data_IF_250631386001
#
_entry.id   IF_250631386001
#
_cell.length_a   1.000
_cell.length_b   1.000
_cell.length_c   1.000
_cell.angle_alpha   90.00
_cell.angle_beta   90.00
_cell.angle_gamma   90.00
#
_symmetry.space_group_name_H-M   'P 1'
#
loop_
_entity.id
_entity.type
_entity.pdbx_description
1 polymer ?
#
# COMPACT_ATOMS: atom_id res chain seq x y z
N UNK A 1 -21.39 -6.69 -25.90
CA UNK A 1 -20.50 -6.07 -26.84
C UNK A 1 -19.93 -8.00 -27.31
N UNK A 2 -20.08 -8.36 -28.25
CA UNK A 2 -19.75 -9.84 -28.64
C UNK A 2 -18.60 -9.93 -28.31
N UNK A 3 -17.55 -10.94 -27.10
CA UNK A 3 -16.15 -11.21 -27.64
C UNK A 3 -16.20 -12.37 -27.78
N UNK A 4 -15.73 -12.58 -29.27
CA UNK A 4 -15.54 -13.34 -30.06
C UNK A 4 -13.64 -13.77 -29.34
N UNK A 5 -13.85 -15.11 -28.56
CA UNK A 5 -12.59 -15.24 -28.42
C UNK A 5 -12.23 -16.45 -29.17
N UNK A 6 -10.88 -15.69 -29.93
CA UNK A 6 -10.16 -16.47 -31.01
C UNK A 6 -8.97 -17.37 -30.43
N UNK A 7 -9.00 -17.86 -29.19
CA UNK A 7 -8.39 -19.16 -28.96
C UNK A 7 -8.72 -20.63 -28.94
N UNK A 8 -7.75 -21.19 -30.55
CA UNK A 8 -8.06 -22.54 -30.54
C UNK A 8 -8.28 -23.56 -29.61
N UNK A 9 -8.19 -23.51 -28.15
CA UNK A 9 -8.00 -24.25 -27.29
C UNK A 9 -9.85 -23.90 -26.26
N UNK A 10 -10.32 -22.95 -27.20
CA UNK A 10 -11.40 -22.80 -26.47
C UNK A 10 -12.94 -23.29 -27.67
N UNK A 11 -12.89 -23.58 -28.47
CA UNK A 11 -13.68 -24.28 -29.86
C UNK A 11 -13.51 -25.50 -29.51
N UNK A 12 -14.43 -26.55 -28.62
CA UNK A 12 -14.85 -27.67 -28.31
C UNK A 12 -15.24 -27.90 -26.61
N UNK A 13 -15.36 -26.51 -26.10
CA UNK A 13 -15.69 -26.93 -24.54
C UNK A 13 -17.37 -27.36 -25.08
N UNK A 14 -17.53 -28.74 -24.40
CA UNK A 14 -19.42 -28.69 -24.37
C UNK A 14 -19.81 -27.49 -23.82
N UNK A 15 -21.02 -27.28 -23.91
CA UNK A 15 -21.97 -26.24 -23.15
C UNK A 15 -22.35 -26.67 -21.94
N UNK A 16 -21.76 -25.63 -20.91
CA UNK A 16 -21.36 -26.23 -19.55
C UNK A 16 -22.97 -25.92 -19.07
N UNK A 17 -24.28 -27.23 -18.94
CA UNK A 17 -25.22 -27.44 -18.21
C UNK A 17 -25.16 -27.80 -17.05
N UNK A 18 -24.91 -27.21 -15.78
CA UNK A 18 -25.05 -27.65 -14.31
C UNK A 18 -24.07 -26.55 -13.74
N UNK A 19 -24.74 -26.39 -12.13
CA UNK A 19 -23.48 -25.28 -11.24
C UNK A 19 -22.77 -25.92 -10.50
N UNK A 20 -21.23 -25.35 -10.36
CA UNK A 20 -20.16 -25.43 -10.44
C UNK A 20 -19.86 -25.45 -8.73
N UNK A 21 -18.74 -26.27 -8.56
CA UNK A 21 -17.74 -26.27 -7.22
C UNK A 21 -16.45 -25.41 -7.95
N UNK A 22 -16.43 -24.14 -7.27
CA UNK A 22 -14.72 -23.42 -7.54
C UNK A 22 -14.11 -23.52 -6.67
N UNK A 23 -12.89 -23.81 -6.90
CA UNK A 23 -11.42 -23.98 -5.88
C UNK A 23 -11.01 -22.64 -6.09
N UNK A 24 -10.54 -22.07 -4.87
CA UNK A 24 -9.40 -21.00 -5.20
C UNK A 24 -8.73 -21.56 -4.01
N UNK A 25 -7.35 -21.62 -4.34
CA UNK A 25 -6.18 -21.76 -3.69
C UNK A 25 -4.64 -20.61 -4.41
N UNK A 26 -4.44 -20.24 -3.46
CA UNK A 26 -2.84 -19.51 -3.49
C UNK A 26 -2.41 -19.14 -2.31
N UNK A 27 -0.87 -19.00 -2.39
CA UNK A 27 0.15 -18.74 -1.48
C UNK A 27 0.17 -17.71 -0.78
N UNK A 28 0.29 -17.70 0.35
CA UNK A 28 0.00 -16.90 1.67
C UNK A 28 0.36 -15.38 1.28
N UNK A 29 -0.13 -14.57 0.96
CA UNK A 29 -0.17 -13.13 0.21
C UNK A 29 -0.35 -13.04 -1.28
N UNK A 30 -0.77 -13.50 -1.29
CA UNK A 30 -0.73 -13.76 -3.13
C UNK A 30 -2.40 -12.77 -3.41
N UNK A 31 -3.09 -12.74 -2.15
CA UNK A 31 -4.40 -11.21 -2.74
C UNK A 31 -5.60 -12.24 -2.51
N UNK A 32 -5.67 -13.38 -2.26
CA UNK A 32 -6.51 -14.76 -2.46
C UNK A 32 -8.10 -14.26 -1.74
N UNK A 33 -7.76 -13.46 -0.93
CA UNK A 33 -9.38 -12.60 -0.35
C UNK A 33 -9.62 -11.27 -0.44
N UNK A 34 -8.91 -10.91 -1.19
CA UNK A 34 -9.34 -9.31 -1.98
C UNK A 34 -10.23 -10.19 -3.53
N UNK A 35 -9.61 -11.10 -4.22
CA UNK A 35 -10.41 -11.56 -5.52
C UNK A 35 -11.56 -12.27 -5.17
N UNK A 36 -11.32 -12.58 -4.08
CA UNK A 36 -12.72 -13.62 -3.65
C UNK A 36 -13.62 -13.06 -3.21
N UNK A 37 -13.50 -11.34 -2.42
CA UNK A 37 -14.55 -10.69 -1.92
C UNK A 37 -15.27 -10.19 -3.18
N UNK A 38 -14.00 -9.24 -4.03
CA UNK A 38 -14.93 -8.67 -5.28
C UNK A 38 -15.43 -9.81 -6.21
N UNK A 39 -15.07 -10.94 -6.39
CA UNK A 39 -16.04 -12.21 -6.91
C UNK A 39 -17.47 -12.50 -6.12
N UNK A 40 -17.46 -12.39 -5.05
CA UNK A 40 -18.86 -12.87 -4.46
C UNK A 40 -19.76 -10.98 -4.43
N UNK A 41 -19.22 -9.96 -4.62
CA UNK A 41 -19.75 -8.41 -4.95
C UNK A 41 -20.24 -8.99 -6.25
N UNK A 42 -19.98 -9.35 -7.16
CA UNK A 42 -19.96 -9.16 -8.52
C UNK A 42 -20.35 -10.44 -8.74
N UNK A 43 -20.55 -11.81 -8.33
CA UNK A 43 -21.46 -12.33 -8.85
C UNK A 43 -22.45 -13.00 -7.72
N UNK A 44 -24.10 -12.36 -7.89
CA UNK A 44 -24.62 -12.73 -6.72
C UNK A 44 -25.23 -14.60 -6.91
N UNK A 45 -25.10 -15.08 -7.86
CA UNK A 45 -25.20 -16.69 -7.81
C UNK A 45 -24.31 -17.34 -6.77
N UNK A 46 -23.12 -16.53 -6.48
CA UNK A 46 -22.03 -17.26 -6.02
C UNK A 46 -22.04 -16.97 -4.71
N UNK A 47 -22.10 -18.94 -4.17
CA UNK A 47 -22.35 -18.60 -2.45
C UNK A 47 -20.55 -19.14 -2.21
N UNK A 48 -20.19 -18.68 -1.07
CA UNK A 48 -18.76 -19.03 -0.15
C UNK A 48 -19.46 -19.88 0.54
N UNK A 49 -18.78 -21.02 0.65
CA UNK A 49 -18.16 -22.08 1.31
C UNK A 49 -17.49 -21.77 2.54
N UNK A 50 -18.60 -21.96 3.79
CA UNK A 50 -18.02 -21.56 5.32
C UNK A 50 -17.01 -22.99 5.89
N UNK A 51 -15.94 -22.93 5.97
CA UNK A 51 -14.98 -24.23 6.47
C UNK A 51 -15.48 -24.38 7.65
N UNK A 52 -15.59 -25.55 8.36
CA UNK A 52 -15.13 -25.92 9.75
C UNK A 52 -13.76 -25.86 10.46
N UNK A 53 -13.73 -25.14 11.71
CA UNK A 53 -12.61 -25.75 12.42
C UNK A 53 -12.42 -25.95 14.11
N UNK A 54 -11.74 -26.48 14.70
CA UNK A 54 -11.47 -26.67 15.69
C UNK A 54 -10.60 -25.97 16.39
N UNK A 55 -10.05 -24.42 15.71
CA UNK A 55 -9.45 -23.41 16.54
C UNK A 55 -10.29 -22.87 17.56
N UNK A 56 -10.11 -22.49 18.30
CA UNK A 56 -10.51 -21.02 19.25
C UNK A 56 -10.73 -19.58 18.24
N UNK A 57 -11.93 -19.35 17.95
CA UNK A 57 -12.66 -17.93 17.15
C UNK A 57 -11.47 -16.71 17.87
N UNK A 58 -10.98 -16.17 16.88
CA UNK A 58 -10.27 -14.90 17.76
C UNK A 58 -11.34 -13.74 17.12
N UNK A 59 -10.78 -12.70 17.39
CA UNK A 59 -11.67 -11.39 17.92
C UNK A 59 -12.09 -10.79 16.58
N UNK A 60 -13.42 -10.74 16.71
CA UNK A 60 -14.54 -10.17 15.26
C UNK A 60 -14.85 -11.27 14.68
N UNK A 61 -13.72 -12.73 14.21
CA UNK A 61 -14.96 -13.73 14.17
C UNK A 61 -16.20 -13.91 14.89
N UNK A 62 -16.77 -14.47 13.95
CA UNK A 62 -18.11 -15.11 13.94
C UNK A 62 -18.30 -16.49 13.17
N UNK A 63 -18.81 -17.54 14.45
CA UNK A 63 -19.45 -18.51 14.01
C UNK A 63 -20.33 -18.51 12.86
N UNK A 64 -20.23 -19.39 11.79
CA UNK A 64 -21.00 -19.80 11.11
C UNK A 64 -20.81 -18.62 10.08
N UNK A 65 -20.37 -16.98 9.81
CA UNK A 65 -19.83 -16.72 9.00
C UNK A 65 -18.50 -17.26 8.31
N UNK A 66 -17.56 -16.67 9.26
CA UNK A 66 -15.97 -17.08 9.03
C UNK A 66 -15.43 -18.20 9.01
N UNK A 67 -15.93 -19.14 10.36
CA UNK A 67 -16.07 -20.49 10.15
C UNK A 67 -17.17 -21.03 11.42
N UNK A 68 -17.05 -22.27 11.22
CA UNK A 68 -18.17 -22.93 11.96
C UNK A 68 -17.00 -23.65 12.96
N UNK A 69 -17.08 -23.37 14.48
CA UNK A 69 -15.88 -23.26 14.95
C UNK A 69 -16.76 -24.76 15.55
N UNK A 70 -16.16 -25.92 15.79
CA UNK A 70 -16.83 -27.10 16.54
C UNK A 70 -15.16 -27.94 17.17
N UNK A 71 -15.61 -28.54 18.06
CA UNK A 71 -14.13 -29.33 18.96
C UNK A 71 -13.77 -30.38 18.39
N UNK A 72 -12.46 -30.35 18.53
CA UNK A 72 -11.21 -31.59 18.61
C UNK A 72 -12.33 -33.28 18.10
N UNK A 73 -13.40 -33.48 19.28
CA UNK A 73 -13.88 -34.56 19.30
C UNK A 73 -15.07 -34.67 18.51
N UNK A 74 -15.60 -33.80 18.01
CA UNK A 74 -17.12 -33.60 16.93
C UNK A 74 -16.03 -34.02 15.67
N UNK A 75 -15.10 -33.19 15.54
CA UNK A 75 -14.32 -32.90 14.05
C UNK A 75 -13.80 -34.38 13.91
N UNK A 76 -13.05 -35.18 14.71
CA UNK A 76 -12.57 -36.37 14.81
C UNK A 76 -14.52 -37.60 14.12
N UNK A 77 -15.07 -36.93 15.11
CA UNK A 77 -16.26 -38.23 14.56
C UNK A 77 -16.43 -37.75 13.32
N UNK A 78 -16.43 -36.73 12.70
CA UNK A 78 -16.97 -36.28 10.96
C UNK A 78 -15.44 -37.41 10.03
N UNK A 79 -14.87 -37.24 10.87
CA UNK A 79 -13.35 -38.10 10.09
C UNK A 79 -13.79 -39.52 10.04
N UNK A 80 -14.16 -40.10 11.19
CA UNK A 80 -14.71 -41.31 11.29
C UNK A 80 -16.14 -41.91 10.33
N UNK A 81 -17.12 -40.36 10.28
CA UNK A 81 -18.40 -41.27 9.45
C UNK A 81 -18.24 -40.47 7.79
N UNK A 82 -16.97 -40.13 7.34
CA UNK A 82 -16.73 -39.85 6.44
C UNK A 82 -17.40 -38.43 6.07
N UNK A 83 -17.92 -37.26 6.32
CA UNK A 83 -18.60 -36.23 6.76
C UNK A 83 -17.84 -35.42 5.86
N UNK A 84 -16.44 -34.98 5.59
CA UNK A 84 -16.06 -33.77 5.28
C UNK A 84 -15.51 -34.58 3.75
N UNK A 85 -15.49 -33.39 2.93
CA UNK A 85 -15.53 -34.00 1.32
C UNK A 85 -13.62 -33.17 1.18
N UNK A 86 -13.29 -32.16 2.14
CA UNK A 86 -11.44 -32.44 2.59
C UNK A 86 -11.52 -32.20 3.58
N UNK A 87 -10.52 -32.06 4.15
CA UNK A 87 -10.20 -31.82 5.74
C UNK A 87 -8.27 -31.30 5.54
N UNK A 88 -7.72 -30.93 6.56
CA UNK A 88 -5.99 -30.76 7.01
C UNK A 88 -6.10 -30.32 8.53
N UNK A 89 -5.33 -30.96 8.63
CA UNK A 89 -4.26 -30.80 10.35
C UNK A 89 -3.38 -29.58 10.08
N UNK A 90 -3.60 -28.17 10.54
CA UNK A 90 -2.93 -26.84 10.50
C UNK A 90 -2.32 -26.39 11.88
N UNK A 91 -1.21 -26.50 12.34
CA UNK A 91 -1.03 -26.14 13.84
C UNK A 91 -1.46 -26.39 14.72
N UNK A 92 -1.85 -27.73 14.49
CA UNK A 92 -2.50 -28.46 15.65
C UNK A 92 -3.95 -28.44 15.76
N UNK A 93 -4.79 -27.79 14.62
CA UNK A 93 -6.01 -27.45 14.74
C UNK A 93 -6.40 -28.14 13.57
N UNK A 94 -8.34 -28.87 13.40
CA UNK A 94 -8.30 -29.10 11.99
C UNK A 94 -8.81 -28.40 11.49
N UNK A 95 -9.08 -28.34 9.77
CA UNK A 95 -10.15 -27.79 9.01
C UNK A 95 -10.48 -28.60 7.98
N UNK A 96 -11.99 -28.08 7.74
CA UNK A 96 -12.34 -29.15 6.81
C UNK A 96 -13.70 -28.33 5.81
N UNK A 97 -13.78 -29.14 5.20
CA UNK A 97 -15.29 -28.62 4.26
C UNK A 97 -16.31 -29.54 4.38
N UNK A 98 -17.51 -29.70 4.94
CA UNK A 98 -18.17 -30.55 5.16
C UNK A 98 -19.13 -31.09 3.43
N UNK A 99 -18.83 -32.23 3.01
CA UNK A 99 -19.27 -33.11 1.85
C UNK A 99 -21.04 -32.72 1.50
N UNK A 100 -21.65 -32.58 3.25
CA UNK A 100 -23.28 -32.44 2.84
C UNK A 100 -23.52 -31.67 2.60
N UNK A 101 -22.80 -30.28 2.66
CA UNK A 101 -22.88 -29.09 2.51
C UNK A 101 -23.03 -28.46 1.16
N UNK A 102 -22.06 -28.67 0.50
CA UNK A 102 -21.35 -28.91 -0.79
C UNK A 102 -22.47 -29.80 -1.95
N UNK A 103 -22.80 -30.29 -1.52
CA UNK A 103 -24.01 -31.79 -2.22
C UNK A 103 -25.19 -30.86 -1.91
N UNK A 104 -25.79 -30.61 -0.97
CA UNK A 104 -27.36 -29.73 -0.46
C UNK A 104 -27.26 -28.28 -1.27
N UNK A 105 -26.16 -27.56 -1.26
CA UNK A 105 -26.22 -26.17 -2.02
C UNK A 105 -26.06 -26.53 -3.27
N UNK A 106 -25.07 -27.47 -4.37
CA UNK A 106 -25.27 -27.64 -5.61
C UNK A 106 -26.71 -27.98 -6.15
N UNK A 107 -27.34 -29.02 -5.20
CA UNK A 107 -28.80 -29.77 -5.60
C UNK A 107 -29.65 -28.45 -5.47
N UNK A 108 -29.37 -27.41 -4.79
CA UNK A 108 -30.59 -25.93 -4.98
C UNK A 108 -29.96 -25.48 -5.74
N UNK A 109 -29.17 -25.61 -6.97
CA UNK A 109 -28.96 -24.72 -8.23
C UNK A 109 -27.96 -23.74 -7.34
N UNK A 110 -26.80 -23.73 -6.96
CA UNK A 110 -26.08 -23.04 -6.23
C UNK A 110 -24.58 -23.01 -6.74
N UNK A 111 -24.18 -21.74 -7.32
CA UNK A 111 -22.63 -22.26 -7.48
C UNK A 111 -22.17 -21.95 -6.52
N UNK A 112 -20.64 -22.55 -5.88
CA UNK A 112 -20.08 -22.68 -5.16
C UNK A 112 -18.36 -22.48 -4.78
N UNK A 113 -17.99 -21.74 -4.12
CA UNK A 113 -16.39 -21.14 -3.78
C UNK A 113 -15.91 -21.70 -2.85
N UNK A 114 -14.71 -22.26 -2.90
CA UNK A 114 -14.03 -23.08 -1.44
C UNK A 114 -12.79 -22.38 -1.89
N UNK A 115 -12.44 -21.87 -0.75
CA UNK A 115 -10.83 -20.98 -0.16
C UNK A 115 -10.32 -21.92 0.57
N UNK A 116 -9.46 -23.30 -0.11
CA UNK A 116 -9.06 -24.17 0.35
C UNK A 116 -7.08 -23.88 0.10
N UNK A 117 -6.70 -24.75 1.07
CA UNK A 117 -5.02 -24.89 0.05
C UNK A 117 -5.25 -25.58 -0.78
N UNK A 118 -3.85 -26.05 -0.89
CA UNK A 118 -3.40 -26.86 -2.46
C UNK A 118 -4.05 -28.63 -1.86
N UNK A 119 -4.08 -29.08 -0.35
CA UNK A 119 -3.53 -30.03 0.09
C UNK A 119 -5.48 -30.76 -0.13
N UNK A 120 -6.36 -29.53 0.38
CA UNK A 120 -7.82 -29.41 0.35
C UNK A 120 -7.96 -29.68 -1.14
N UNK A 121 -7.47 -29.12 -2.09
CA UNK A 121 -7.93 -28.98 -3.00
C UNK A 121 -7.65 -29.98 -3.85
N UNK A 122 -7.23 -31.12 -3.78
CA UNK A 122 -6.45 -32.51 -4.13
C UNK A 122 -7.28 -33.22 -3.74
N UNK A 123 -8.02 -33.43 -2.60
CA UNK A 123 -9.26 -33.86 -1.94
C UNK A 123 -10.61 -34.05 -2.46
N UNK A 124 -10.96 -32.42 -2.75
CA UNK A 124 -11.95 -32.18 -3.34
C UNK A 124 -11.95 -32.56 -4.73
N UNK A 125 -10.54 -32.57 -6.11
CA UNK A 125 -11.13 -32.66 -6.84
C UNK A 125 -11.03 -34.19 -7.04
N UNK A 126 -11.12 -35.38 -5.81
CA UNK A 126 -11.10 -36.65 -6.10
C UNK A 126 -12.45 -36.67 -5.97
N UNK A 127 -13.00 -36.21 -5.67
CA UNK A 127 -14.41 -36.45 -4.66
C UNK A 127 -16.00 -35.92 -5.54
N UNK A 128 -15.16 -34.30 -5.59
CA UNK A 128 -15.99 -33.57 -6.94
C UNK A 128 -14.82 -33.31 -8.44
N UNK A 129 -14.88 -34.44 -9.13
CA UNK A 129 -14.23 -34.28 -10.42
C UNK A 129 -14.40 -33.13 -11.78
N UNK A 130 -15.42 -32.71 -11.52
CA UNK A 130 -15.82 -31.33 -12.60
C UNK A 130 -15.68 -30.34 -11.79
N UNK A 131 -14.86 -29.84 -10.29
CA UNK A 131 -14.63 -28.99 -10.16
C UNK A 131 -13.84 -27.77 -10.80
N UNK A 132 -14.22 -26.96 -11.19
CA UNK A 132 -13.37 -25.76 -11.52
C UNK A 132 -11.97 -24.67 -10.97
N UNK A 133 -10.59 -25.69 -10.89
CA UNK A 133 -9.72 -25.66 -10.18
C UNK A 133 -9.17 -23.22 -10.75
N UNK A 134 -9.14 -23.10 -9.74
CA UNK A 134 -8.25 -21.90 -9.87
C UNK A 134 -7.58 -21.45 -8.96
N UNK A 135 -5.99 -21.43 -9.24
CA UNK A 135 -4.54 -21.19 -8.46
C UNK A 135 -4.01 -19.60 -8.81
N UNK A 136 -4.16 -18.84 -8.11
CA UNK A 136 -3.99 -17.21 -7.78
C UNK A 136 -2.07 -17.35 -7.74
N UNK A 137 -1.34 -16.97 -8.57
CA UNK A 137 0.26 -16.49 -8.32
C UNK A 137 0.42 -15.21 -7.82
N UNK A 138 1.33 -15.15 -7.21
CA UNK A 138 1.96 -13.64 -7.16
C UNK A 138 3.23 -13.74 -8.39
N UNK A 139 3.02 -12.49 -8.90
CA UNK A 139 3.78 -11.91 -10.39
C UNK A 139 5.14 -12.20 -10.11
N UNK A 140 5.82 -12.49 -8.80
CA UNK A 140 6.86 -13.19 -8.55
C UNK A 140 7.32 -13.43 -6.63
N UNK A 141 8.28 -14.26 -6.86
CA UNK A 141 8.55 -14.04 -4.94
C UNK A 141 9.03 -12.88 -4.25
N UNK A 142 9.66 -12.03 -5.58
CA UNK A 142 9.73 -10.60 -4.48
C UNK A 142 8.87 -9.90 -4.12
N UNK A 143 7.96 -10.00 -5.01
CA UNK A 143 7.03 -9.06 -4.70
C UNK A 143 5.76 -9.89 -4.18
N UNK A 144 6.16 -11.36 -3.45
CA UNK A 144 5.36 -11.61 -2.45
C UNK A 144 5.74 -11.47 -1.09
N UNK A 145 7.48 -11.09 -1.07
CA UNK A 145 8.06 -10.79 -0.15
C UNK A 145 7.63 -9.66 -0.03
N UNK A 146 7.96 -8.43 -0.38
CA UNK A 146 7.38 -6.79 -0.49
C UNK A 146 5.76 -6.85 0.17
N UNK A 147 4.98 -7.82 -0.41
CA UNK A 147 3.53 -7.45 -0.03
C UNK A 147 3.71 -8.60 1.31
N UNK A 148 4.58 -9.54 1.82
CA UNK A 148 4.37 -10.07 3.37
C UNK A 148 5.45 -8.57 4.28
N UNK A 149 6.43 -7.99 3.75
CA UNK A 149 7.04 -7.53 4.82
C UNK A 149 6.05 -5.73 5.04
N UNK A 150 5.81 -5.96 4.07
CA UNK A 150 4.78 -4.20 4.21
C UNK A 150 3.56 -4.28 5.44
N UNK A 151 3.11 -5.43 5.63
CA UNK A 151 2.30 -5.80 6.51
C UNK A 151 2.74 -5.23 7.62
N UNK A 152 4.25 -5.85 8.00
CA UNK A 152 4.66 -4.75 9.02
C UNK A 152 4.32 -5.68 10.39
N UNK A 153 3.72 -6.91 10.36
CA UNK A 153 3.26 -7.76 11.71
C UNK A 153 3.94 -9.20 11.64
N UNK A 154 4.63 -9.78 10.64
CA UNK A 154 6.00 -10.49 10.94
C UNK A 154 7.39 -10.27 11.04
N UNK A 155 7.75 -11.03 12.37
CA UNK A 155 8.89 -11.05 11.83
C UNK A 155 9.70 -11.70 10.79
N UNK A 156 11.07 -11.57 10.85
CA UNK A 156 11.84 -12.22 9.56
C UNK A 156 11.92 -13.92 9.38
N UNK A 157 11.62 -14.10 10.27
CA UNK A 157 11.82 -16.06 10.40
C UNK A 157 10.50 -16.31 10.15
N UNK A 158 9.44 -15.66 10.33
CA UNK A 158 8.25 -16.28 9.88
C UNK A 158 7.96 -15.93 8.67
N UNK A 159 8.65 -14.62 7.80
CA UNK A 159 8.68 -14.39 6.67
C UNK A 159 9.48 -15.37 5.92
N UNK A 160 10.02 -15.65 6.18
CA UNK A 160 11.37 -16.43 5.54
C UNK A 160 10.07 -18.10 5.36
N UNK A 161 9.40 -18.53 6.21
CA UNK A 161 8.70 -20.05 6.39
C UNK A 161 8.00 -19.73 5.28
N UNK A 162 6.92 -18.40 5.64
CA UNK A 162 5.87 -18.51 4.20
C UNK A 162 6.31 -18.23 2.95
N UNK A 163 7.58 -17.57 2.60
CA UNK A 163 7.74 -17.83 1.37
C UNK A 163 8.85 -18.90 0.43
N UNK A 164 9.40 -19.69 1.67
CA UNK A 164 9.35 -21.15 1.44
C UNK A 164 8.22 -22.33 1.33
N UNK A 165 7.10 -22.01 1.97
CA UNK A 165 5.76 -22.75 1.62
C UNK A 165 4.95 -21.84 0.69
N UNK A 166 5.04 -20.84 0.40
CA UNK A 166 4.51 -20.10 -0.95
C UNK A 166 5.54 -20.72 -2.44
N UNK A 167 7.09 -21.17 -1.95
CA UNK A 167 7.27 -21.78 -3.29
C UNK A 167 6.69 -23.29 -3.26
N UNK A 168 6.73 -23.85 -2.47
CA UNK A 168 5.90 -24.94 -2.87
C UNK A 168 4.37 -24.86 -2.88
N UNK A 169 4.19 -24.44 -2.27
CA UNK A 169 2.16 -24.10 -2.88
C UNK A 169 2.22 -23.80 -4.77
N UNK A 170 3.25 -23.07 -4.77
CA UNK A 170 3.40 -22.34 -6.50
C UNK A 170 3.77 -23.62 -7.16
N UNK A 171 4.48 -24.60 -6.93
CA UNK A 171 5.08 -25.64 -7.31
C UNK A 171 4.29 -26.44 -7.95
N UNK A 172 2.72 -26.54 -7.30
CA UNK A 172 1.73 -27.34 -7.16
C UNK A 172 1.05 -26.92 -8.36
N UNK A 173 1.04 -25.49 -9.34
CA UNK A 173 0.13 -25.06 -9.60
C UNK A 173 -0.32 -25.60 -10.97
N UNK A 174 0.26 -26.53 -11.26
CA UNK A 174 -0.37 -27.69 -12.79
C UNK A 174 -1.32 -28.48 -12.25
N UNK A 175 -1.33 -28.56 -11.06
CA UNK A 175 -2.79 -29.10 -11.17
C UNK A 175 -3.97 -28.39 -11.14
N UNK A 176 -3.87 -27.12 -11.58
CA UNK A 176 -4.88 -25.98 -11.57
C UNK A 176 -5.10 -25.94 -12.95
N UNK A 177 -6.79 -25.80 -13.26
CA UNK A 177 -7.17 -25.48 -14.55
C UNK A 177 -7.29 -24.42 -15.27
N UNK A 178 -6.93 -23.76 -14.23
CA UNK A 178 -6.97 -21.96 -13.89
C UNK A 178 -5.61 -21.58 -13.57
N UNK A 179 -4.80 -20.64 -13.82
CA UNK A 179 -3.83 -20.18 -13.00
C UNK A 179 -3.92 -18.59 -13.32
N UNK A 180 -4.22 -17.91 -12.13
CA UNK A 180 -4.54 -16.55 -12.38
C UNK A 180 -3.11 -15.28 -11.39
N UNK A 181 -2.26 -14.68 -12.06
CA UNK A 181 -1.41 -14.26 -11.84
C UNK A 181 -1.87 -12.84 -11.47
N UNK A 182 -2.23 -12.87 -9.98
CA UNK A 182 -2.49 -11.31 -9.48
C UNK A 182 -1.55 -10.53 -9.46
N UNK A 183 -1.40 -9.61 -10.49
CA UNK A 183 -0.86 -8.64 -11.01
C UNK A 183 -1.19 -6.86 -10.24
N UNK A 184 -1.93 -7.00 -9.43
CA UNK A 184 -2.39 -6.03 -8.78
C UNK A 184 -0.92 -5.10 -7.98
N UNK A 185 0.16 -4.86 -9.00
CA UNK A 185 0.99 -3.79 -8.62
C UNK A 185 0.54 -2.18 -8.06
N UNK A 186 1.41 -1.68 -7.64
CA UNK A 186 0.97 -0.40 -7.43
C UNK A 186 1.45 0.38 -8.58
N UNK A 187 0.63 1.26 -9.47
CA UNK A 187 0.86 1.66 -10.78
C UNK A 187 0.84 3.12 -10.35
N UNK A 188 2.21 3.42 -10.55
CA UNK A 188 3.10 5.06 -10.72
C UNK A 188 2.53 5.53 -11.64
N UNK A 189 1.52 7.11 -11.76
CA UNK A 189 1.13 7.62 -12.82
C UNK A 189 1.36 8.83 -13.20
N UNK A 190 1.24 9.40 -14.62
CA UNK A 190 1.66 10.66 -14.77
C UNK A 190 3.46 11.48 -14.79
N UNK A 191 3.87 11.73 -15.86
CA UNK A 191 5.03 12.09 -15.82
C UNK A 191 5.85 12.00 -14.79
N UNK A 192 5.52 13.55 -13.97
CA UNK A 192 6.64 13.28 -13.09
C UNK A 192 6.57 12.61 -11.93
N UNK A 193 5.55 11.07 -11.99
CA UNK A 193 5.51 10.09 -11.06
C UNK A 193 6.41 9.45 -11.16
N UNK A 194 6.63 9.00 -12.59
CA UNK A 194 7.29 7.87 -13.13
C UNK A 194 8.74 8.52 -13.54
N UNK A 195 8.88 9.91 -14.00
CA UNK A 195 10.38 10.07 -13.96
C UNK A 195 11.05 10.05 -12.90
N UNK A 196 10.61 10.58 -11.71
CA UNK A 196 11.47 10.53 -10.40
C UNK A 196 11.27 9.54 -9.57
N UNK A 197 10.40 8.24 -9.84
CA UNK A 197 10.74 7.08 -9.56
C UNK A 197 11.87 6.30 -10.33
N UNK A 198 11.78 6.21 -11.44
CA UNK A 198 13.17 6.22 -12.39
C UNK A 198 14.32 7.21 -12.14
N UNK A 199 14.49 7.98 -11.73
CA UNK A 199 15.56 8.96 -11.12
C UNK A 199 16.12 9.19 -9.60
N UNK A 200 15.02 8.47 -9.11
CA UNK A 200 15.45 8.25 -7.31
C UNK A 200 15.79 6.62 -7.42
N UNK A 201 15.10 5.57 -7.69
CA UNK A 201 15.74 4.50 -7.99
C UNK A 201 15.70 3.76 -6.84
N UNK A 202 14.52 4.27 -5.92
CA UNK A 202 14.29 3.70 -4.62
C UNK A 202 12.96 2.33 -4.80
N UNK A 203 12.39 2.56 -5.06
CA UNK A 203 11.34 1.54 -6.06
C UNK A 203 12.11 0.68 -6.99
N UNK A 204 11.69 -0.77 -7.43
CA UNK A 204 11.76 -1.85 -7.96
C UNK A 204 10.70 -0.96 -9.34
N UNK A 205 10.95 -1.30 -10.27
CA UNK A 205 9.95 -0.66 -11.11
C UNK A 205 10.07 -1.84 -12.50
N UNK A 206 8.61 -2.51 -12.13
CA UNK A 206 8.63 -3.96 -13.66
C UNK A 206 8.54 -3.77 -14.67
N UNK A 207 7.80 -2.65 -15.17
CA UNK A 207 7.69 -2.38 -16.57
C UNK A 207 7.39 -0.58 -16.51
N UNK A 208 7.24 -0.40 -17.57
CA UNK A 208 6.73 1.22 -17.83
C UNK A 208 6.12 1.06 -19.28
N UNK A 209 4.62 1.72 -18.81
CA UNK A 209 4.02 1.56 -20.24
C UNK A 209 3.63 3.16 -20.62
N UNK A 210 3.83 3.18 -22.53
CA UNK A 210 3.66 4.41 -22.53
C UNK A 210 2.32 4.75 -23.60
N UNK A 211 1.34 5.84 -24.13
CA UNK A 211 0.65 5.48 -25.15
C UNK A 211 1.64 5.68 -26.25
N UNK A 212 0.96 4.76 -27.39
CA UNK A 212 1.28 4.77 -28.54
C UNK A 212 0.92 5.41 -29.66
N UNK A 213 0.12 6.48 -29.03
CA UNK A 213 -0.39 7.66 -29.83
C UNK A 213 1.29 8.87 -29.62
N UNK A 214 1.77 8.92 -28.13
CA UNK A 214 2.52 9.95 -28.00
C UNK A 214 4.26 9.80 -27.41
N UNK A 215 4.04 8.24 -27.76
CA UNK A 215 5.33 8.06 -27.05
C UNK A 215 6.64 8.99 -27.84
N UNK A 216 6.88 9.08 -28.99
CA UNK A 216 7.40 10.68 -29.67
C UNK A 216 7.32 11.64 -29.27
N UNK A 217 6.33 11.85 -28.05
CA UNK A 217 6.92 13.25 -27.44
C UNK A 217 7.63 13.40 -26.55
N UNK A 218 8.29 14.94 -26.81
CA UNK A 218 9.85 15.10 -26.19
C UNK A 218 10.01 14.64 -24.70
N UNK A 219 9.01 14.75 -24.21
CA UNK A 219 8.86 14.35 -22.41
C UNK A 219 9.09 12.63 -22.24
N UNK A 220 7.61 11.59 -22.79
CA UNK A 220 7.91 10.50 -22.73
C UNK A 220 8.81 10.07 -23.25
N UNK A 221 9.69 10.54 -24.62
CA UNK A 221 10.84 10.22 -25.16
C UNK A 221 12.14 10.14 -23.84
N UNK A 222 11.84 10.62 -23.67
CA UNK A 222 12.92 11.01 -22.25
C UNK A 222 12.61 10.00 -21.08
N UNK A 223 11.39 9.10 -20.63
CA UNK A 223 10.91 8.32 -20.23
C UNK A 223 11.71 6.86 -20.52
N UNK A 224 11.03 6.82 -21.58
CA UNK A 224 11.76 5.79 -22.26
C UNK A 224 12.97 5.71 -22.49
N UNK A 225 13.81 6.38 -23.09
CA UNK A 225 15.07 5.88 -22.77
C UNK A 225 15.80 6.23 -21.25
N UNK A 226 15.46 6.68 -20.51
CA UNK A 226 15.90 6.57 -19.16
C UNK A 226 15.27 5.17 -18.48
N UNK A 227 14.36 4.77 -18.80
CA UNK A 227 13.87 3.38 -18.59
C UNK A 227 14.58 2.15 -19.56
N UNK A 228 14.82 1.95 -21.00
CA UNK A 228 15.93 1.46 -21.87
C UNK A 228 17.25 1.47 -21.30
N UNK A 229 17.81 2.59 -20.58
CA UNK A 229 19.19 2.63 -20.38
C UNK A 229 18.86 1.83 -19.23
N UNK A 230 18.42 1.37 -18.58
CA UNK A 230 18.00 0.41 -17.05
C UNK A 230 17.60 -0.92 -17.89
N UNK A 231 17.59 -1.23 -18.76
CA UNK A 231 17.37 -2.43 -19.20
C UNK A 231 15.88 -2.64 -18.81
N UNK A 232 14.81 -2.41 -18.75
CA UNK A 232 13.24 -1.90 -18.39
C UNK A 232 12.33 -2.28 -19.90
N UNK A 233 11.64 -2.87 -19.19
CA UNK A 233 10.67 -3.01 -20.80
C UNK A 233 9.88 -2.30 -20.72
N UNK A 234 9.54 -1.68 -21.97
CA UNK A 234 8.66 -0.54 -22.38
C UNK A 234 7.71 -1.26 -22.88
N UNK A 235 6.22 -0.85 -22.54
CA UNK A 235 5.73 -1.43 -23.55
C UNK A 235 4.66 -0.31 -23.90
N UNK A 236 4.24 -0.49 -24.93
CA UNK A 236 3.47 0.52 -25.69
C UNK A 236 2.04 0.21 -25.67
N UNK A 237 0.62 0.84 -25.56
CA UNK A 237 -0.21 0.59 -25.03
C UNK A 237 -1.58 1.79 -25.74
N UNK A 238 -2.80 1.65 -26.24
CA UNK A 238 -3.74 2.13 -26.01
C UNK A 238 -4.42 3.59 -24.83
N UNK A 239 -4.60 4.36 -25.20
CA UNK A 239 -5.45 5.21 -24.23
C UNK A 239 -6.35 4.20 -23.10
N UNK A 240 -6.83 3.31 -23.96
CA UNK A 240 -8.08 3.10 -23.13
C UNK A 240 -7.55 1.62 -22.34
N UNK A 241 -6.64 1.18 -22.57
CA UNK A 241 -5.55 -0.22 -21.94
C UNK A 241 -4.86 0.98 -20.85
N UNK A 242 -4.65 1.93 -21.07
CA UNK A 242 -3.72 2.80 -20.06
C UNK A 242 -4.63 2.94 -19.01
N UNK A 243 -6.02 4.08 -19.30
CA UNK A 243 -7.25 3.76 -18.30
C UNK A 243 -7.69 3.00 -17.32
N UNK A 244 -7.06 1.73 -17.84
CA UNK A 244 -7.89 0.54 -17.29
C UNK A 244 -6.67 0.29 -16.34
N UNK A 245 -5.38 0.12 -17.09
CA UNK A 245 -4.18 -0.21 -15.89
C UNK A 245 -3.52 0.50 -14.69
N UNK A 246 -4.22 1.70 -15.21
CA UNK A 246 -3.59 3.50 -14.10
C UNK A 246 -4.88 3.31 -13.20
N UNK A 247 -6.04 2.83 -12.98
CA UNK A 247 -7.39 3.30 -12.64
C UNK A 247 -7.84 4.85 -13.33
N UNK A 248 -7.25 5.44 -13.80
CA UNK A 248 -7.65 6.42 -14.19
C UNK A 248 -7.31 7.50 -15.20
N UNK A 249 -8.03 7.90 -16.33
CA UNK A 249 -8.12 9.14 -17.46
C UNK A 249 -6.98 9.83 -17.07
N UNK A 250 -6.48 10.22 -15.96
CA UNK A 250 -5.28 11.46 -15.85
C UNK A 250 -3.92 10.41 -15.98
N UNK A 251 -3.76 9.47 -17.11
CA UNK A 251 -2.40 9.16 -16.61
C UNK A 251 -1.22 9.73 -17.98
N UNK A 252 -1.50 11.21 -18.55
CA UNK A 252 -0.91 11.76 -19.02
C UNK A 252 0.30 11.30 -19.98
N UNK A 253 -0.82 10.01 -20.72
CA UNK A 253 0.32 9.08 -21.43
C UNK A 253 1.16 8.12 -20.94
N UNK A 254 1.74 8.07 -19.73
CA UNK A 254 2.81 7.36 -18.93
C UNK A 254 1.97 6.55 -17.58
N UNK A 255 2.62 5.19 -17.73
CA UNK A 255 2.68 4.95 -16.55
C UNK A 255 3.64 3.46 -15.68
N UNK A 256 3.55 3.38 -14.95
CA UNK A 256 4.69 2.33 -14.60
C UNK A 256 4.12 1.56 -13.11
N UNK A 257 4.64 0.15 -13.75
CA UNK A 257 3.99 -1.40 -12.79
C UNK A 257 5.49 -0.95 -11.42
N UNK A 258 4.89 -0.79 -10.25
CA UNK A 258 6.05 -0.66 -9.25
C UNK A 258 6.02 -1.55 -7.76
N UNK A 259 7.04 -1.99 -7.32
CA UNK A 259 6.97 -2.39 -6.08
C UNK A 259 6.02 -1.47 -4.86
N UNK A 260 5.84 -2.02 -3.64
CA UNK A 260 5.34 -1.11 -2.86
C UNK A 260 6.41 0.05 -1.95
N UNK A 261 5.63 0.76 -1.99
CA UNK A 261 6.97 2.01 -1.61
C UNK A 261 7.42 1.34 0.38
N UNK A 262 8.13 1.03 0.18
CA UNK A 262 8.16 0.60 1.68
C UNK A 262 8.79 1.66 3.01
N UNK A 263 8.94 2.61 2.70
CA UNK A 263 9.71 3.97 3.46
C UNK A 263 10.39 3.89 3.84
N UNK A 264 11.37 4.35 4.51
CA UNK A 264 12.81 4.39 5.43
C UNK A 264 12.58 3.59 6.79
N UNK A 265 13.56 3.19 7.74
CA UNK A 265 13.27 2.23 9.03
C UNK A 265 13.98 3.98 9.48
N UNK A 266 12.50 3.39 10.83
CA UNK A 266 12.77 4.82 11.75
C UNK A 266 13.79 4.64 12.66
N UNK A 267 15.07 3.86 12.80
CA UNK A 267 15.76 3.79 13.18
C UNK A 267 17.51 4.99 12.25
N UNK A 268 17.53 4.61 11.16
CA UNK A 268 17.90 5.45 10.26
C UNK A 268 17.75 6.92 10.01
N UNK A 269 16.70 7.19 9.99
CA UNK A 269 16.19 8.64 10.67
C UNK A 269 16.38 8.61 11.87
N UNK A 270 16.64 8.29 13.12
CA UNK A 270 17.29 8.73 14.41
C UNK A 270 18.76 8.51 14.28
N UNK A 271 19.37 7.84 13.41
CA UNK A 271 21.10 8.30 13.34
C UNK A 271 21.10 9.52 12.59
N UNK A 272 20.20 9.86 11.46
CA UNK A 272 20.59 11.01 10.88
C UNK A 272 20.38 11.82 11.47
N UNK A 273 19.32 12.04 12.40
CA UNK A 273 19.32 13.45 13.38
C UNK A 273 19.97 13.68 14.55
N UNK A 274 20.94 12.96 14.64
CA UNK A 274 22.40 12.49 15.31
C UNK A 274 23.49 13.86 14.57
N UNK A 275 22.97 14.19 13.32
CA UNK A 275 24.22 15.28 12.41
C UNK A 275 23.74 16.27 12.79
N UNK A 276 24.52 17.63 13.19
CA UNK A 276 24.25 19.04 13.27
C UNK A 276 23.35 19.43 11.97
N UNK A 277 23.94 18.87 10.85
CA UNK A 277 23.13 19.72 9.48
C UNK A 277 21.72 19.04 8.88
N UNK A 278 21.27 18.38 9.88
CA UNK A 278 19.50 17.84 9.92
C UNK A 278 18.79 18.48 10.84
N UNK A 279 18.27 20.10 10.41
CA UNK A 279 17.76 21.00 11.17
C UNK A 279 16.38 20.97 11.25
N UNK A 280 15.50 20.51 9.86
CA UNK A 280 14.16 20.32 10.19
C UNK A 280 13.55 18.68 10.10
N UNK A 281 12.54 18.58 10.74
CA UNK A 281 11.82 17.51 10.26
C UNK A 281 9.93 17.62 10.67
N UNK A 282 9.38 16.92 9.73
CA UNK A 282 8.01 17.01 9.85
C UNK A 282 7.57 15.72 10.57
N UNK A 283 6.42 15.65 11.18
CA UNK A 283 5.79 14.92 11.96
C UNK A 283 4.56 15.25 11.67
N UNK A 284 3.41 14.53 11.28
CA UNK A 284 2.17 14.85 10.48
C UNK A 284 1.09 13.80 11.47
N UNK A 285 0.65 14.13 12.57
CA UNK A 285 -0.44 13.61 12.96
C UNK A 285 -1.95 13.53 12.57
N UNK A 286 -2.66 12.30 12.00
CA UNK A 286 -3.59 12.18 11.36
C UNK A 286 -3.73 12.68 10.39
N UNK A 287 -3.11 13.04 9.42
CA UNK A 287 -3.17 13.24 8.29
C UNK A 287 -4.09 12.37 7.35
N UNK A 288 -5.06 12.05 7.08
CA UNK A 288 -5.72 10.44 6.25
C UNK A 288 -6.29 10.89 4.96
N UNK A 289 -6.58 12.18 4.59
CA UNK A 289 -6.37 11.98 2.86
C UNK A 289 -5.10 12.58 2.02
N UNK A 290 -5.17 11.27 1.62
CA UNK A 290 -4.08 11.25 0.54
C UNK A 290 -3.79 12.45 -0.24
N UNK A 291 -4.51 13.48 -0.86
CA UNK A 291 -4.23 14.34 -0.89
C UNK A 291 -3.42 15.55 -0.25
N UNK A 292 -3.91 15.60 1.33
CA UNK A 292 -3.33 16.66 2.03
C UNK A 292 -1.79 15.64 2.28
N UNK A 293 -1.96 14.65 2.30
CA UNK A 293 -0.52 13.94 2.18
C UNK A 293 0.56 14.45 1.57
N UNK A 294 0.27 14.03 0.51
CA UNK A 294 0.56 14.30 -1.07
C UNK A 294 1.02 15.93 -1.28
N UNK A 295 0.73 16.72 -0.94
CA UNK A 295 0.78 18.04 -0.85
C UNK A 295 1.62 18.59 0.13
N UNK A 296 1.56 17.78 1.07
CA UNK A 296 2.42 18.11 2.33
C UNK A 296 3.89 17.83 1.90
N UNK A 297 3.92 16.48 1.36
CA UNK A 297 5.20 16.09 1.25
C UNK A 297 5.82 16.82 0.07
N UNK A 298 5.05 17.40 -1.00
CA UNK A 298 6.00 17.58 -2.07
C UNK A 298 6.37 19.37 -1.49
N UNK A 299 5.81 20.40 -0.68
CA UNK A 299 6.00 21.43 0.33
C UNK A 299 7.02 21.06 0.78
N UNK A 300 6.94 20.02 1.78
CA UNK A 300 8.28 19.50 2.96
C UNK A 300 9.43 19.14 2.01
N UNK A 301 9.69 18.92 1.10
CA UNK A 301 10.81 18.30 -0.01
C UNK A 301 11.38 19.55 -0.40
N UNK A 302 10.30 20.98 -0.97
CA UNK A 302 10.75 21.73 -1.47
C UNK A 302 11.67 22.93 -0.56
N UNK A 303 10.59 23.14 1.10
CA UNK A 303 11.12 23.14 2.13
C UNK A 303 12.50 23.03 3.09
N UNK A 304 13.26 21.88 2.03
CA UNK A 304 14.25 20.97 2.44
C UNK A 304 14.23 20.58 4.16
N UNK A 305 13.09 19.62 4.27
CA UNK A 305 12.43 19.32 5.17
C UNK A 305 13.44 17.36 5.27
N UNK A 306 14.03 17.16 5.78
CA UNK A 306 14.91 16.40 6.36
C UNK A 306 14.60 14.76 6.75
N UNK A 307 13.37 14.77 7.12
CA UNK A 307 11.93 13.54 7.00
C UNK A 307 11.46 14.33 7.74
N UNK A 308 9.87 12.83 7.32
CA UNK A 308 8.69 13.11 7.35
C UNK A 308 8.42 11.65 8.39
N UNK A 309 7.34 12.06 9.27
CA UNK A 309 6.84 10.88 10.12
C UNK A 309 5.68 11.04 9.88
N UNK A 310 5.46 9.28 9.85
CA UNK A 310 3.36 9.65 9.62
C UNK A 310 3.00 8.41 10.29
N UNK A 311 2.55 8.14 11.45
CA UNK A 311 1.40 7.17 12.52
C UNK A 311 1.24 6.08 10.86
N UNK A 312 1.49 4.68 11.39
CA UNK A 312 1.04 3.69 10.58
C UNK A 312 -0.68 3.80 10.59
N UNK A 313 -1.56 4.08 12.14
CA UNK A 313 -2.57 4.38 11.67
C UNK A 313 -3.43 5.37 11.71
N UNK A 314 -4.25 5.71 11.27
CA UNK A 314 -4.91 6.65 10.78
C UNK A 314 -4.13 8.40 10.20
N UNK A 315 -3.62 7.76 9.26
CA UNK A 315 -2.95 8.31 8.02
C UNK A 315 -3.12 7.62 7.17
N UNK A 316 -3.11 8.65 5.81
CA UNK A 316 -2.41 7.94 4.43
C UNK A 316 -1.49 7.44 4.37
N UNK A 317 -1.66 6.33 3.87
CA UNK A 317 -0.67 5.13 3.04
C UNK A 317 0.16 5.93 2.08
N UNK A 318 1.86 5.81 2.13
CA UNK A 318 2.19 5.97 0.29
C UNK A 318 1.81 5.15 -0.48
N UNK A 319 0.65 5.51 -0.74
CA UNK A 319 0.13 5.17 -2.32
C UNK A 319 0.32 5.62 -3.65
N UNK A 320 -0.05 5.06 -4.85
CA UNK A 320 0.98 5.62 -6.51
C UNK A 320 -0.45 7.12 -6.58
N UNK A 321 -1.17 7.04 -6.15
CA UNK A 321 -2.02 8.57 -5.75
C UNK A 321 -1.48 9.19 -4.90
N UNK A 322 -0.68 9.27 -3.38
CA UNK A 322 -0.09 10.09 -2.70
C UNK A 322 1.16 10.43 -3.88
N UNK A 323 2.02 9.39 -4.63
CA UNK A 323 3.10 10.06 -5.51
C UNK A 323 2.71 10.82 -6.57
N UNK A 324 1.73 9.99 -6.94
CA UNK A 324 1.08 11.36 -8.23
C UNK A 324 0.90 12.94 -7.74
N UNK A 325 0.18 12.74 -6.75
CA UNK A 325 -0.04 14.16 -6.16
C UNK A 325 1.05 15.12 -5.62
N UNK A 326 1.80 14.62 -5.17
CA UNK A 326 2.93 14.53 -4.77
C UNK A 326 4.08 15.61 -5.60
N UNK A 327 3.81 14.71 -6.85
CA UNK A 327 4.72 15.06 -8.15
C UNK A 327 6.13 14.32 -8.45
N UNK A 328 5.88 12.84 -7.27
CA UNK A 328 7.00 12.55 -7.28
C UNK A 328 7.93 12.74 -6.01
N UNK A 329 7.60 13.67 -5.39
CA UNK A 329 8.23 14.52 -3.72
C UNK A 329 8.44 13.17 -2.89
N UNK A 330 7.64 11.93 -2.71
CA UNK A 330 7.84 10.67 -2.26
C UNK A 330 9.04 9.61 -2.65
N UNK A 331 9.53 9.71 -3.77
CA UNK A 331 10.43 9.04 -3.94
C UNK A 331 12.12 9.98 -3.58
N UNK A 332 11.40 11.10 -3.17
CA UNK A 332 13.02 11.86 -2.90
C UNK A 332 13.32 12.20 -1.40
N UNK A 333 11.88 12.38 -0.43
CA UNK A 333 11.88 12.54 0.94
C UNK A 333 12.11 11.28 1.67
N UNK A 334 12.93 11.21 2.47
CA UNK A 334 12.63 10.29 3.84
C UNK A 334 11.42 10.44 4.11
N UNK A 335 10.51 9.49 3.84
CA UNK A 335 9.58 9.13 4.86
C UNK A 335 9.28 8.13 5.24
N UNK A 336 9.19 8.07 6.18
CA UNK A 336 9.00 7.06 7.97
C UNK A 336 7.57 6.30 8.50
N UNK A 337 7.30 5.44 8.18
CA UNK A 337 5.91 5.03 9.02
C UNK A 337 6.43 4.42 10.14
N UNK A 338 6.07 5.26 11.51
CA UNK A 338 6.29 4.82 12.70
C UNK A 338 4.70 4.21 13.30
N UNK A 339 5.13 3.36 14.16
CA UNK A 339 3.99 2.14 14.91
C UNK A 339 3.51 3.32 15.99
N UNK A 340 4.53 4.52 16.82
CA UNK A 340 3.84 5.14 17.89
C UNK A 340 4.63 6.43 17.89
N UNK A 341 3.64 7.62 17.12
CA UNK A 341 3.92 8.95 17.02
C UNK A 341 4.92 9.23 18.36
N UNK A 342 4.07 9.32 19.40
CA UNK A 342 4.93 9.85 20.84
C UNK A 342 5.73 9.74 21.19
N UNK A 343 6.42 8.04 21.16
CA UNK A 343 7.35 7.31 21.25
C UNK A 343 8.09 8.05 20.49
N UNK A 344 8.27 8.43 18.62
CA UNK A 344 9.22 8.65 18.00
C UNK A 344 9.07 10.03 18.48
N UNK A 345 8.71 10.91 18.48
CA UNK A 345 8.96 12.68 18.92
C UNK A 345 9.67 12.43 20.49
N UNK A 346 9.36 11.42 21.50
CA UNK A 346 10.08 11.61 22.97
C UNK A 346 12.00 11.31 22.58
N UNK A 347 11.99 10.08 21.51
CA UNK A 347 13.07 9.92 21.16
C UNK A 347 14.31 11.05 20.25
N UNK A 348 13.22 11.75 19.63
CA UNK A 348 14.09 13.05 19.43
C UNK A 348 14.10 14.19 19.71
N UNK A 349 13.65 14.20 21.44
CA UNK A 349 13.82 15.44 21.96
C UNK A 349 15.19 14.60 22.72
N UNK A 350 15.41 13.74 22.94
CA UNK A 350 16.37 12.73 23.67
C UNK A 350 17.93 12.81 22.73
N UNK A 351 17.53 13.66 21.37
CA UNK A 351 18.82 13.81 20.44
C UNK A 351 18.65 15.00 20.32
N UNK A 352 18.26 15.99 21.38
CA UNK A 352 18.34 17.64 21.10
C UNK A 352 17.78 18.27 19.56
N UNK A 353 16.28 17.63 19.83
CA UNK A 353 15.27 18.14 19.09
C UNK A 353 14.25 19.19 19.45
N UNK A 354 13.78 19.94 19.64
CA UNK A 354 12.78 20.46 20.19
C UNK A 354 11.64 20.13 19.41
N UNK A 355 10.43 19.67 19.52
CA UNK A 355 9.16 19.73 19.22
C UNK A 355 8.16 20.34 19.19
N UNK A 356 7.97 21.09 18.11
CA UNK A 356 6.99 22.50 17.70
C UNK A 356 5.66 22.04 17.14
N UNK A 357 4.66 22.14 17.54
CA UNK A 357 2.58 21.67 17.16
C UNK A 357 3.06 23.11 16.91
N UNK A 358 2.34 22.81 15.60
CA UNK A 358 0.74 23.68 15.04
C UNK A 358 -0.43 23.39 15.46
N UNK A 359 -0.77 25.01 16.47
CA UNK A 359 -1.85 25.18 16.89
C UNK A 359 -2.63 26.23 16.90
N UNK A 360 -3.78 26.23 16.58
CA UNK A 360 -4.49 27.62 16.64
C UNK A 360 -4.77 28.19 17.89
N UNK A 361 -4.70 27.49 18.94
CA UNK A 361 -4.80 28.14 20.68
C UNK A 361 -3.62 28.46 20.93
N UNK A 362 -2.68 28.35 20.61
CA UNK A 362 -1.47 28.66 20.66
C UNK A 362 -1.68 30.47 20.65
N UNK A 363 -0.82 30.75 22.02
CA UNK A 363 -0.19 32.45 22.44
C UNK A 363 0.85 33.14 21.20
N UNK A 364 1.56 31.97 21.19
CA UNK A 364 2.70 31.98 20.59
C UNK A 364 3.02 32.19 18.69
N UNK A 365 2.60 33.15 17.96
CA UNK A 365 2.80 33.22 16.66
C UNK A 365 3.81 32.97 16.11
N UNK A 366 3.95 32.02 14.74
CA UNK A 366 4.86 31.33 14.06
C UNK A 366 5.80 32.49 13.32
N UNK A 367 5.25 33.98 13.47
CA UNK A 367 6.54 34.88 13.22
C UNK A 367 7.45 35.85 14.33
N UNK A 368 7.21 34.95 15.93
CA UNK A 368 7.57 35.83 16.76
C UNK A 368 8.43 34.48 17.43
N UNK A 369 7.91 33.16 17.35
CA UNK A 369 8.79 32.23 17.97
C UNK A 369 10.18 32.15 17.01
N UNK A 370 11.29 31.89 17.98
CA UNK A 370 12.45 31.39 17.49
C UNK A 370 12.03 29.80 17.05
N UNK A 371 12.30 29.47 15.78
CA UNK A 371 11.86 28.33 14.90
C UNK A 371 13.56 27.93 14.21
N UNK A 372 14.87 28.55 14.28
CA UNK A 372 16.23 28.13 13.91
C UNK A 372 16.75 27.60 14.67
N UNK A 373 16.10 26.91 15.63
CA UNK A 373 16.56 25.60 16.74
C UNK A 373 16.55 24.37 16.00
N UNK A 374 17.33 23.24 15.86
CA UNK A 374 16.83 22.01 15.47
C UNK A 374 15.68 21.48 16.22
N UNK A 375 14.74 21.15 15.31
CA UNK A 375 13.16 20.91 15.48
C UNK A 375 12.79 20.15 14.69
N UNK A 376 11.70 19.35 15.35
CA UNK A 376 10.88 18.48 14.57
C UNK A 376 9.45 19.24 14.88
N UNK A 377 8.27 19.96 13.42
CA UNK A 377 7.53 20.51 13.48
C UNK A 377 6.85 19.58 13.46
N UNK A 378 5.09 19.49 14.51
CA UNK A 378 4.21 18.60 14.14
C UNK A 378 3.07 19.36 13.63
N UNK A 379 2.46 18.44 12.60
CA UNK A 379 0.65 19.15 11.91
C UNK A 379 -0.15 18.46 12.47
N UNK A 380 -1.15 18.79 12.71
CA UNK A 380 -2.29 18.09 12.76
C UNK A 380 -3.10 17.61 11.89
N UNK A 381 -3.77 16.75 11.60
CA UNK A 381 -5.07 16.47 10.91
C UNK A 381 -6.56 17.62 10.59
N UNK A 382 -6.72 18.17 9.97
CA UNK A 382 -8.18 18.75 9.57
C UNK A 382 -9.51 18.31 10.95
N UNK A 383 -9.86 19.52 11.00
CA UNK A 383 -10.88 19.73 12.31
C UNK A 383 -10.48 19.56 13.69
N UNK A 384 -10.14 18.61 13.84
CA UNK A 384 -9.49 17.74 14.97
C UNK A 384 -8.25 18.24 15.36
N UNK A 385 -7.29 18.59 14.53
CA UNK A 385 -5.85 18.80 14.93
C UNK A 385 -5.03 17.89 15.45
N UNK A 386 -4.08 18.01 16.37
CA UNK A 386 -3.32 17.01 17.25
C UNK A 386 -4.20 16.66 17.87
N UNK A 387 -3.75 15.28 18.35
CA UNK A 387 -4.27 14.00 19.47
C UNK A 387 -3.53 14.53 20.55
N UNK A 388 -4.51 14.55 21.82
CA UNK A 388 -4.25 15.60 22.97
C UNK A 388 -2.73 14.61 23.29
N UNK A 389 -2.62 13.69 23.42
CA UNK A 389 -1.11 13.47 23.76
C UNK A 389 0.37 13.53 22.54
N UNK A 390 -0.21 14.27 21.79
CA UNK A 390 0.77 14.49 20.62
C UNK A 390 1.30 16.06 21.08
N UNK A 391 0.00 16.79 21.32
CA UNK A 391 -0.15 17.94 21.82
C UNK A 391 0.76 18.32 22.99
N UNK A 392 0.85 17.31 24.04
CA UNK A 392 1.30 17.33 25.00
C UNK A 392 3.02 16.70 25.35
N UNK A 393 3.59 16.24 24.12
CA UNK A 393 4.99 15.85 23.69
C UNK A 393 5.56 17.02 23.25
N UNK A 394 5.08 17.75 22.99
CA UNK A 394 5.53 19.28 22.21
C UNK A 394 6.25 20.10 23.46
N UNK A 395 7.02 20.89 22.76
CA UNK A 395 7.83 21.72 23.71
C UNK A 395 7.16 23.06 24.00
N UNK A 396 6.75 23.30 22.53
CA UNK A 396 6.24 24.57 22.43
C UNK A 396 4.75 24.21 21.41
N UNK A 397 4.08 25.31 21.20
CA UNK A 397 3.09 25.36 20.40
C UNK A 397 2.91 26.33 19.93
N UNK A 398 2.88 26.81 18.75
CA UNK A 398 2.51 27.79 17.90
C UNK A 398 1.52 28.27 17.08
N UNK A 399 1.40 29.40 16.49
CA UNK A 399 -0.35 29.36 15.80
C UNK A 399 0.26 29.85 14.53
N UNK A 400 -0.68 30.01 13.56
CA UNK A 400 -0.55 30.76 12.51
C UNK A 400 -1.61 31.92 12.95
N UNK A 401 -1.36 33.00 13.00
CA UNK A 401 -2.32 34.82 13.18
C UNK A 401 -3.57 34.47 11.56
N UNK A 402 -4.99 34.14 12.05
CA UNK A 402 -5.62 34.31 11.04
C UNK A 402 -6.82 35.46 11.36
N UNK A 403 -6.90 36.39 10.80
CA UNK A 403 -7.82 37.81 10.58
C UNK A 403 -9.53 36.82 10.04
N UNK A 404 -9.52 36.07 9.18
CA UNK A 404 -10.65 36.03 8.82
C UNK A 404 -11.85 34.79 10.16
N UNK A 405 -13.32 34.89 9.61
CA UNK A 405 -14.14 34.30 10.84
C UNK A 405 -13.80 32.40 9.99
N UNK A 406 -12.85 31.81 9.58
CA UNK A 406 -12.84 30.47 9.91
C UNK A 406 -11.67 29.96 10.94
N UNK A 407 -12.60 29.06 10.92
CA UNK A 407 -12.11 27.74 12.38
C UNK A 407 -9.93 27.86 12.07
N UNK A 408 -10.11 27.17 11.06
CA UNK A 408 -8.89 26.29 10.85
C UNK A 408 -8.43 26.82 9.41
N UNK A 409 -7.40 26.77 8.99
CA UNK A 409 -6.39 26.34 7.41
C UNK A 409 -6.08 25.02 7.38
N UNK A 410 -6.68 24.62 6.24
CA UNK A 410 -6.10 23.12 5.23
C UNK A 410 -4.72 22.88 6.08
N UNK A 411 -4.69 21.36 5.96
CA UNK A 411 -3.37 20.90 6.70
C UNK A 411 -2.00 21.09 5.92
N UNK A 412 -2.38 21.16 4.76
CA UNK A 412 -1.33 21.45 3.68
C UNK A 412 -0.65 22.72 3.68
N UNK A 413 -1.89 23.43 3.58
CA UNK A 413 -1.20 25.30 3.56
C UNK A 413 -0.89 25.67 4.78
N UNK A 414 -0.99 25.07 6.10
CA UNK A 414 -0.58 25.31 7.54
C UNK A 414 0.96 25.31 7.65
N UNK A 415 1.03 23.51 6.87
CA UNK A 415 1.98 23.26 6.93
C UNK A 415 3.16 23.98 5.62
N UNK A 416 2.56 24.51 4.65
CA UNK A 416 3.40 25.20 3.64
C UNK A 416 3.85 26.43 4.04
N UNK A 417 2.76 27.30 5.12
CA UNK A 417 3.31 28.55 5.57
C UNK A 417 3.96 28.29 7.11
N UNK A 418 4.02 27.32 7.84
CA UNK A 418 5.36 27.34 8.61
C UNK A 418 6.27 26.89 7.99
N UNK A 419 6.44 25.99 7.17
CA UNK A 419 8.28 25.29 6.41
C UNK A 419 8.42 26.26 5.80
N UNK A 420 7.56 27.24 5.37
CA UNK A 420 8.51 28.47 4.71
C UNK A 420 8.95 29.60 5.51
N UNK A 421 8.16 29.83 6.36
CA UNK A 421 8.43 30.86 7.42
C UNK A 421 10.00 30.48 8.30
N UNK A 422 9.69 29.06 8.57
CA UNK A 422 11.44 28.50 8.90
C UNK A 422 12.18 28.51 8.47
N UNK A 423 12.03 27.98 6.86
CA UNK A 423 13.23 28.36 5.90
C UNK A 423 13.52 30.38 5.74
N UNK A 424 12.75 30.70 5.71
CA UNK A 424 12.62 32.52 5.96
C UNK A 424 13.93 32.39 7.06
N UNK A 425 13.56 32.02 8.43
CA UNK A 425 14.23 32.41 9.50
C UNK A 425 15.61 32.25 9.83
N UNK A 426 15.58 30.43 8.76
CA UNK A 426 16.83 29.88 8.64
C UNK A 426 17.81 30.45 7.41
N UNK A 427 16.98 31.94 6.98
CA UNK A 427 18.32 32.23 5.91
C UNK A 427 18.46 31.56 4.57
N UNK A 428 16.91 30.23 4.03
CA UNK A 428 17.06 29.90 3.01
C UNK A 428 16.19 30.72 2.31
N UNK A 429 15.83 31.66 2.37
CA UNK A 429 15.76 32.27 1.08
C UNK A 429 16.47 33.22 0.23
N UNK A 430 17.90 32.42 -0.15
CA UNK A 430 18.87 32.69 -1.33
C UNK A 430 18.59 31.32 -2.42
N UNK A 431 17.76 31.84 -3.46
CA UNK A 431 17.52 30.86 -4.46
C UNK A 431 18.79 30.25 -4.78
N UNK A 432 18.93 28.76 -4.90
CA UNK A 432 20.08 28.06 -5.21
C UNK A 432 20.87 28.52 -6.77
N UNK A 433 22.17 28.97 -6.84
CA UNK A 433 22.81 29.64 -6.86
C UNK A 433 23.21 31.36 -7.19
N UNK A 434 22.54 31.74 -5.78
CA UNK A 434 23.09 33.34 -5.49
C UNK A 434 23.81 33.26 -3.75
N UNK A 435 25.27 32.26 -4.07
CA UNK A 435 26.08 33.01 -3.40
C UNK A 435 26.97 34.34 -3.84
N UNK A 436 26.62 35.25 -3.62
CA UNK A 436 27.76 36.43 -3.81
C UNK A 436 26.84 37.37 -4.96
N UNK A 437 26.00 38.18 -3.21
CA UNK A 437 25.86 39.77 -4.04
C UNK A 437 26.23 40.66 -2.36
N UNK A 438 27.16 40.26 -2.41
CA UNK A 438 28.24 40.90 -1.10
C UNK A 438 29.04 42.15 -2.03
N UNK A 439 29.36 41.60 -3.10
CA UNK A 439 30.38 42.27 -4.17
C UNK A 439 29.57 43.34 -5.11
N UNK A 440 28.58 43.24 -5.40
CA UNK A 440 27.81 44.33 -6.13
C UNK A 440 27.32 45.98 -5.51
N UNK A 441 27.73 46.02 -4.11
CA UNK A 441 27.60 47.46 -3.39
C UNK A 441 28.87 48.24 -3.39
N UNK A 442 29.89 47.99 -3.99
CA UNK A 442 31.02 48.87 -3.82
C UNK A 442 31.44 49.18 -4.96
N UNK A 443 30.74 49.24 -6.30
CA UNK A 443 31.16 49.55 -7.73
C UNK A 443 30.24 50.47 -8.19
N UNK A 444 29.18 51.46 -7.90
CA UNK A 444 28.62 52.36 -8.69
C UNK A 444 29.60 53.37 -8.37
N UNK A 445 30.00 54.26 -9.17
CA UNK A 445 30.18 55.82 -9.10
C UNK A 445 29.58 56.57 -8.92
#
# INVERSE_FOLDING_TARGET
>A
MSMTSSDPRLSGLPAFSGRHLFILSAPSGAGKTTLLRAALERLPDLRYSVSYTTRAPRTGEVNGRDYVFISPGEFEDGIRTDRWAEWAQVHGNYYGTSAEVLSQALAEGHDILLDIDVQGARQICKRFSQSVTIFIMPPSLEILEARLRSRGTDRPEAIALRLRNAREEMAQKDMYRHVIVNDDLPTAVGVHAVQEALAAGRRELFEVCVDRSHAATGRLQSIVSAAEARGMEVRQMDATQMASMAGTAAHQGVAARVSVYSGHDYSSVLDAVGRPESGLFLALDQIVDPHNLGAVLRTALCAGVGAVLVPKDRSAPPTPAVSKISAGALEHIRFVQVTNLVRALEAMKDRDRWVVGLDRSATESIYRADLTMPMVLVVGGEGRGMRPLVRRTCDRLVSIPQTGPLDSLNASVAAGIALFEIGRQRGAGHPPGSRNLTDARRQMP
#
